data_IF_605814874608
#
_entry.id   IF_605814874608
#
_cell.length_a   1.000
_cell.length_b   1.000
_cell.length_c   1.000
_cell.angle_alpha   90.00
_cell.angle_beta   90.00
_cell.angle_gamma   90.00
#
_symmetry.space_group_name_H-M   'P 1'
#
loop_
_entity.id
_entity.type
_entity.pdbx_description
1 polymer ?
#
# COMPACT_ATOMS: atom_id res chain seq x y z
N UNK A 1 -34.70 35.26 -10.71
CA UNK A 1 -34.44 36.52 -9.23
C UNK A 1 -33.79 37.25 -10.51
N UNK A 2 -34.21 38.70 -10.11
CA UNK A 2 -33.87 39.92 -10.85
C UNK A 2 -31.96 39.88 -10.97
N UNK A 3 -31.86 40.47 -11.85
CA UNK A 3 -30.16 40.75 -11.85
C UNK A 3 -29.88 42.07 -12.90
N UNK A 4 -29.26 42.75 -12.83
CA UNK A 4 -28.76 44.01 -13.77
C UNK A 4 -28.19 43.09 -14.90
N UNK A 5 -28.59 43.57 -16.25
CA UNK A 5 -28.47 43.06 -17.14
C UNK A 5 -27.98 43.98 -18.31
N UNK A 6 -26.32 44.18 -18.38
CA UNK A 6 -25.36 44.85 -19.23
C UNK A 6 -26.05 45.45 -20.13
N UNK A 7 -26.69 44.51 -21.33
CA UNK A 7 -27.25 45.37 -22.51
C UNK A 7 -28.58 46.12 -22.53
N UNK A 8 -29.20 45.54 -21.83
CA UNK A 8 -30.73 46.29 -21.55
C UNK A 8 -30.65 47.56 -20.65
N UNK A 9 -29.37 47.74 -19.60
CA UNK A 9 -28.79 48.58 -18.87
C UNK A 9 -29.96 48.82 -17.80
N UNK A 10 -30.98 47.88 -17.43
CA UNK A 10 -31.55 47.29 -16.05
C UNK A 10 -31.73 46.44 -15.66
N UNK A 11 -32.34 46.55 -14.23
CA UNK A 11 -32.93 45.07 -13.75
C UNK A 11 -33.62 44.68 -15.00
N UNK A 12 -33.53 43.08 -15.06
CA UNK A 12 -34.58 42.03 -15.81
C UNK A 12 -34.14 40.83 -14.74
N UNK A 13 -34.97 40.29 -15.08
CA UNK A 13 -35.68 38.40 -14.73
C UNK A 13 -34.37 37.54 -15.12
N UNK A 14 -33.52 36.53 -14.79
CA UNK A 14 -32.96 35.82 -15.30
C UNK A 14 -32.99 34.73 -14.89
N UNK A 15 -32.79 33.64 -15.94
CA UNK A 15 -32.82 32.35 -16.11
C UNK A 15 -31.53 31.67 -15.81
N UNK A 16 -31.39 30.37 -15.15
CA UNK A 16 -30.17 29.32 -15.27
C UNK A 16 -30.53 28.38 -16.98
N UNK A 17 -29.58 28.61 -17.53
CA UNK A 17 -29.11 27.62 -18.97
C UNK A 17 -28.14 26.72 -18.96
N UNK A 18 -28.38 25.78 -19.52
CA UNK A 18 -27.15 24.80 -19.90
C UNK A 18 -26.38 25.11 -21.35
N UNK A 19 -25.19 25.17 -21.32
CA UNK A 19 -24.58 25.17 -22.86
C UNK A 19 -23.04 24.52 -22.71
N UNK A 20 -22.64 24.32 -23.88
CA UNK A 20 -21.21 24.00 -24.05
C UNK A 20 -20.39 24.93 -23.62
N UNK A 21 -19.18 24.64 -23.08
CA UNK A 21 -17.95 25.96 -23.09
C UNK A 21 -16.67 25.06 -22.16
N UNK A 22 -15.88 25.95 -23.28
CA UNK A 22 -14.79 25.44 -23.26
C UNK A 22 -13.55 26.45 -22.42
N UNK A 23 -13.09 25.54 -21.51
CA UNK A 23 -11.83 26.70 -20.30
C UNK A 23 -10.52 25.85 -20.34
N UNK A 24 -9.88 26.57 -20.71
CA UNK A 24 -8.20 26.27 -20.79
C UNK A 24 -7.68 25.80 -19.25
N UNK A 25 -7.95 24.76 -19.24
CA UNK A 25 -7.10 24.05 -17.29
C UNK A 25 -5.49 23.97 -18.05
N UNK A 26 -4.71 24.64 -17.15
CA UNK A 26 -3.02 23.89 -17.97
C UNK A 26 -2.56 24.30 -19.24
N UNK A 27 -3.23 25.07 -19.83
CA UNK A 27 -3.20 25.81 -21.07
C UNK A 27 -3.78 24.18 -22.05
N UNK A 28 -4.68 23.27 -21.41
CA UNK A 28 -5.35 22.26 -22.05
C UNK A 28 -6.72 22.59 -22.57
N UNK A 29 -7.08 22.42 -23.59
CA UNK A 29 -8.74 22.91 -23.49
C UNK A 29 -9.64 22.19 -23.10
N UNK A 30 -10.51 22.00 -22.07
CA UNK A 30 -11.65 21.31 -21.37
C UNK A 30 -13.05 21.37 -21.37
N UNK A 31 -13.73 20.84 -22.47
CA UNK A 31 -15.04 21.44 -22.64
C UNK A 31 -16.03 20.67 -21.33
N UNK A 32 -17.02 21.20 -21.25
CA UNK A 32 -17.98 20.98 -19.99
C UNK A 32 -19.73 21.55 -20.18
N UNK A 33 -20.20 20.57 -19.85
CA UNK A 33 -21.60 21.52 -19.79
C UNK A 33 -21.85 22.54 -18.91
N UNK A 34 -21.43 24.04 -19.34
CA UNK A 34 -21.24 25.02 -18.09
C UNK A 34 -23.02 25.45 -17.78
N UNK A 35 -23.41 25.42 -16.43
CA UNK A 35 -24.41 26.48 -16.29
C UNK A 35 -24.23 28.14 -16.56
N UNK A 36 -24.86 28.70 -17.16
CA UNK A 36 -24.68 30.44 -16.95
C UNK A 36 -26.14 31.12 -16.97
N UNK A 37 -25.78 32.45 -15.93
CA UNK A 37 -27.30 32.74 -16.00
C UNK A 37 -27.41 34.16 -17.36
N UNK A 38 -28.56 34.13 -18.16
CA UNK A 38 -28.83 34.84 -19.03
C UNK A 38 -29.92 36.11 -18.56
N UNK A 39 -30.19 36.88 -19.20
CA UNK A 39 -30.96 37.85 -19.11
C UNK A 39 -32.35 37.24 -19.86
N UNK A 40 -33.28 37.11 -19.31
CA UNK A 40 -34.72 36.56 -20.37
C UNK A 40 -35.02 37.07 -21.15
N UNK A 41 -34.97 38.30 -21.61
CA UNK A 41 -35.22 39.33 -22.21
C UNK A 41 -34.26 39.28 -23.66
N UNK A 42 -32.95 39.65 -23.80
CA UNK A 42 -32.11 39.96 -24.73
C UNK A 42 -30.84 39.02 -24.54
N UNK A 43 -31.23 37.73 -23.65
CA UNK A 43 -30.31 36.35 -23.94
C UNK A 43 -29.23 36.87 -23.50
N UNK A 44 -28.78 38.10 -23.26
CA UNK A 44 -27.37 38.38 -22.99
C UNK A 44 -26.53 37.38 -21.38
N UNK A 45 -25.53 36.93 -21.26
CA UNK A 45 -24.94 36.56 -20.35
C UNK A 45 -24.71 37.39 -19.34
N UNK A 46 -25.07 36.85 -18.22
CA UNK A 46 -24.99 38.33 -16.53
C UNK A 46 -23.94 36.92 -15.82
N UNK A 47 -22.79 38.07 -15.44
CA UNK A 47 -22.00 36.87 -14.64
C UNK A 47 -22.60 36.70 -12.87
N UNK A 48 -22.56 35.57 -12.48
CA UNK A 48 -22.50 35.21 -11.40
C UNK A 48 -21.31 34.39 -11.06
N UNK A 49 -20.85 34.87 -9.97
CA UNK A 49 -19.40 34.84 -9.52
C UNK A 49 -19.97 32.49 -8.53
N UNK A 50 -21.03 32.27 -8.56
CA UNK A 50 -21.40 31.00 -8.02
C UNK A 50 -20.71 30.43 -8.86
N UNK A 51 -21.99 30.59 -10.00
CA UNK A 51 -22.09 29.50 -11.67
C UNK A 51 -20.47 29.31 -11.80
N UNK A 52 -19.94 30.42 -12.05
CA UNK A 52 -18.69 30.05 -13.04
C UNK A 52 -17.18 29.70 -12.06
N UNK A 53 -17.51 30.16 -10.98
CA UNK A 53 -16.97 28.80 -9.96
C UNK A 53 -17.28 27.57 -9.53
N UNK A 54 -18.79 27.44 -9.66
CA UNK A 54 -19.01 25.66 -9.95
C UNK A 54 -18.34 25.22 -11.55
N UNK A 55 -18.46 26.44 -12.45
CA UNK A 55 -18.22 25.67 -13.77
C UNK A 55 -16.82 25.83 -13.73
N UNK A 56 -15.88 26.47 -13.20
CA UNK A 56 -14.00 26.18 -13.15
C UNK A 56 -14.13 24.99 -12.40
N UNK A 57 -14.65 24.61 -11.35
CA UNK A 57 -14.54 22.59 -10.53
C UNK A 57 -14.88 21.88 -11.48
N UNK A 58 -16.21 22.30 -12.40
CA UNK A 58 -16.46 21.11 -13.27
C UNK A 58 -15.52 20.99 -14.07
N UNK A 59 -14.87 22.12 -14.45
CA UNK A 59 -13.40 21.72 -15.73
C UNK A 59 -12.27 21.24 -14.89
N UNK A 60 -12.08 21.91 -13.75
CA UNK A 60 -10.90 20.87 -13.05
C UNK A 60 -11.20 19.39 -12.75
N UNK A 61 -12.38 19.05 -12.22
CA UNK A 61 -12.80 17.78 -11.92
C UNK A 61 -12.40 16.98 -13.58
N UNK A 62 -12.93 17.16 -14.50
CA UNK A 62 -12.63 17.04 -15.83
C UNK A 62 -11.27 16.97 -16.52
N UNK A 63 -10.50 17.50 -16.00
CA UNK A 63 -9.19 17.95 -16.29
C UNK A 63 -8.25 16.32 -15.43
N UNK A 64 -8.72 16.38 -14.23
CA UNK A 64 -8.29 15.82 -13.03
C UNK A 64 -8.60 13.83 -13.51
N UNK A 65 -9.92 13.66 -14.34
CA UNK A 65 -10.28 12.49 -14.89
C UNK A 65 -9.15 12.51 -16.10
N UNK A 66 -9.40 13.13 -17.00
CA UNK A 66 -8.81 12.79 -17.53
C UNK A 66 -6.83 12.32 -17.62
N UNK A 67 -6.40 12.83 -16.57
CA UNK A 67 -4.98 13.27 -16.20
C UNK A 67 -4.87 11.85 -15.30
N UNK A 68 -6.10 11.01 -14.39
CA UNK A 68 -5.69 10.24 -13.41
C UNK A 68 -4.82 11.35 -11.82
N UNK A 69 -5.30 12.56 -11.95
CA UNK A 69 -4.86 13.17 -10.79
C UNK A 69 -5.74 13.08 -9.65
N UNK A 70 -5.24 13.29 -8.29
CA UNK A 70 -6.07 12.80 -7.50
C UNK A 70 -7.04 14.06 -6.84
N UNK A 71 -8.21 14.48 -6.64
CA UNK A 71 -9.29 15.30 -6.31
C UNK A 71 -8.90 15.59 -4.75
N UNK A 72 -10.06 16.58 -4.40
CA UNK A 72 -9.79 17.43 -3.16
C UNK A 72 -10.32 15.95 -2.35
N UNK A 73 -11.28 14.92 -2.92
CA UNK A 73 -12.25 14.12 -1.70
C UNK A 73 -11.11 12.47 -1.74
N UNK A 74 -10.17 12.92 -2.79
CA UNK A 74 -9.24 11.61 -2.51
C UNK A 74 -8.09 11.92 -1.79
N UNK A 75 -7.79 13.19 -1.65
CA UNK A 75 -6.36 13.75 -0.52
C UNK A 75 -7.65 13.78 0.72
N UNK A 76 -8.41 14.46 1.22
CA UNK A 76 -9.06 14.07 2.59
C UNK A 76 -9.29 12.71 3.06
N UNK A 77 -9.84 11.66 2.30
CA UNK A 77 -9.85 10.55 2.00
C UNK A 77 -8.21 9.75 2.94
N UNK A 78 -7.04 9.93 2.06
CA UNK A 78 -6.19 9.36 2.26
C UNK A 78 -5.37 9.90 3.99
N UNK A 79 -5.55 10.84 4.07
CA UNK A 79 -5.42 11.79 5.11
C UNK A 79 -6.05 11.11 5.88
N UNK A 80 -7.75 11.03 5.81
CA UNK A 80 -8.38 10.48 6.92
C UNK A 80 -8.44 9.29 7.68
N UNK A 81 -7.79 8.27 5.87
CA UNK A 81 -7.06 6.78 6.22
C UNK A 81 -6.33 6.62 7.69
N UNK A 82 -5.08 7.65 7.60
CA UNK A 82 -3.84 8.06 8.78
C UNK A 82 -4.50 8.57 9.77
N UNK A 83 -5.95 9.30 9.77
CA UNK A 83 -6.66 10.06 11.51
C UNK A 83 -5.52 11.56 11.36
N UNK A 84 -4.96 11.76 10.14
CA UNK A 84 -3.84 13.24 10.30
C UNK A 84 -4.68 14.09 10.06
N UNK A 85 -4.24 15.15 10.42
CA UNK A 85 -4.36 16.79 10.17
C UNK A 85 -3.65 16.94 9.12
N UNK A 86 -4.15 18.36 8.02
CA UNK A 86 -3.24 18.73 7.48
C UNK A 86 -1.91 19.19 7.63
N UNK A 87 -1.71 19.11 8.97
CA UNK A 87 -0.24 19.70 9.25
C UNK A 87 0.33 18.87 9.24
N UNK A 88 -0.20 17.37 9.86
CA UNK A 88 0.41 16.47 10.14
C UNK A 88 1.15 15.78 8.68
N UNK A 89 -0.22 15.50 8.23
CA UNK A 89 -0.06 15.11 6.23
C UNK A 89 1.51 15.60 5.94
N UNK A 90 1.23 16.96 5.73
CA UNK A 90 2.55 17.73 5.33
C UNK A 90 3.69 17.48 5.98
N UNK A 91 3.53 17.27 7.22
CA UNK A 91 5.30 17.45 8.29
C UNK A 91 5.36 15.44 7.16
N UNK A 92 4.56 14.90 7.17
CA UNK A 92 5.18 13.76 6.57
C UNK A 92 5.21 13.81 5.11
N UNK A 93 4.84 14.30 4.65
CA UNK A 93 5.47 14.53 3.29
C UNK A 93 6.43 15.54 2.94
N UNK A 94 6.74 16.32 4.23
CA UNK A 94 7.61 17.67 3.84
C UNK A 94 7.49 18.87 3.10
N UNK A 95 6.17 18.81 3.13
CA UNK A 95 5.28 19.90 2.09
C UNK A 95 4.71 21.05 3.16
N UNK A 96 4.55 22.20 3.16
CA UNK A 96 4.00 23.01 4.22
C UNK A 96 2.21 23.03 4.14
N UNK A 97 2.03 23.61 4.93
CA UNK A 97 0.35 22.46 5.59
C UNK A 97 -0.30 23.31 4.12
N UNK A 98 0.02 24.59 4.03
CA UNK A 98 -0.63 25.66 2.87
C UNK A 98 -0.82 24.57 1.68
N UNK A 99 0.43 24.02 1.28
CA UNK A 99 0.18 23.08 -0.40
C UNK A 99 -1.37 21.77 0.16
N UNK A 100 -1.22 21.24 0.87
CA UNK A 100 -2.81 20.67 1.35
C UNK A 100 -3.80 21.17 1.69
N UNK A 101 -3.95 22.07 2.25
CA UNK A 101 -4.95 23.17 2.41
C UNK A 101 -5.68 23.71 1.12
N UNK A 102 -4.61 23.52 -0.15
CA UNK A 102 -4.69 24.21 -1.60
C UNK A 102 -5.45 23.10 -2.11
N UNK A 103 -4.89 21.91 -2.10
CA UNK A 103 -5.29 20.70 -2.83
C UNK A 103 -6.88 20.23 -2.32
N UNK A 104 -7.45 20.56 -0.89
CA UNK A 104 -7.95 20.15 -0.33
C UNK A 104 -9.58 20.72 -1.04
N UNK A 105 -8.92 22.31 -1.40
CA UNK A 105 -10.12 23.04 -1.45
C UNK A 105 -10.29 23.72 -2.98
N UNK A 106 -9.38 22.62 -3.88
CA UNK A 106 -9.93 22.26 -5.11
C UNK A 106 -8.71 22.83 -6.46
N UNK A 107 -7.75 22.87 -5.78
CA UNK A 107 -6.12 23.41 -6.80
C UNK A 107 -5.85 21.71 -7.35
N UNK A 108 -5.69 22.19 -8.35
CA UNK A 108 -4.73 20.83 -9.26
C UNK A 108 -3.54 20.54 -8.36
N UNK A 109 -3.50 19.69 -8.60
CA UNK A 109 -1.89 19.13 -8.11
C UNK A 109 -0.74 19.21 -8.87
N UNK A 110 0.60 19.51 -8.82
CA UNK A 110 1.47 18.98 -9.62
C UNK A 110 1.66 17.36 -9.87
N UNK A 111 2.07 16.85 -10.95
CA UNK A 111 2.40 15.65 -11.25
C UNK A 111 3.65 15.01 -10.20
N UNK A 112 4.14 15.84 -9.68
CA UNK A 112 5.05 14.96 -8.72
C UNK A 112 4.33 14.89 -7.27
N UNK A 113 3.44 15.82 -7.12
CA UNK A 113 2.92 15.84 -6.07
C UNK A 113 1.38 14.96 -5.96
N UNK A 114 0.98 14.50 -6.98
CA UNK A 114 0.54 13.31 -7.06
C UNK A 114 0.69 12.49 -7.51
N UNK A 115 1.94 12.09 -7.69
CA UNK A 115 2.79 10.40 -7.41
C UNK A 115 3.06 10.60 -6.27
N UNK A 116 3.60 11.29 -5.74
CA UNK A 116 3.52 11.14 -4.12
C UNK A 116 2.55 11.39 -3.16
N UNK A 117 1.35 11.74 -3.30
CA UNK A 117 0.03 11.06 -3.10
C UNK A 117 -0.32 9.96 -2.76
N UNK A 118 -0.25 9.53 -4.52
CA UNK A 118 -0.76 8.19 -5.15
C UNK A 118 -0.10 7.09 -4.13
N UNK A 119 1.30 7.40 -3.99
CA UNK A 119 2.78 6.14 -3.28
C UNK A 119 2.14 6.60 -1.77
N UNK A 120 1.94 7.53 -1.43
CA UNK A 120 1.31 7.52 0.38
C UNK A 120 -0.60 6.61 0.56
N UNK A 121 -0.71 6.84 -0.34
CA UNK A 121 -2.26 5.52 -0.14
C UNK A 121 -1.91 4.68 -0.49
N UNK A 122 -1.26 4.27 -1.82
CA UNK A 122 -0.85 2.99 -1.87
C UNK A 122 0.23 1.79 -1.55
N UNK A 123 1.12 2.84 -1.02
CA UNK A 123 2.66 2.15 -0.94
C UNK A 123 2.63 2.39 0.93
N UNK A 124 1.92 1.43 2.07
CA UNK A 124 1.61 1.90 3.31
C UNK A 124 3.41 1.02 4.14
N UNK A 125 4.33 1.06 3.10
CA UNK A 125 5.86 0.73 3.86
C UNK A 125 5.61 2.15 3.42
N UNK A 126 5.82 2.54 2.38
CA UNK A 126 6.57 4.31 2.06
C UNK A 126 6.06 5.20 2.99
N UNK A 127 4.47 4.87 3.05
CA UNK A 127 3.30 6.34 4.36
C UNK A 127 4.40 5.91 5.76
N UNK A 128 4.53 4.31 6.16
CA UNK A 128 5.08 4.31 7.15
C UNK A 128 6.41 4.37 7.73
N UNK A 129 7.56 4.88 6.58
CA UNK A 129 8.61 5.32 6.65
C UNK A 129 8.74 6.87 6.83
N UNK A 130 7.85 7.25 5.90
CA UNK A 130 7.53 8.91 6.29
C UNK A 130 6.85 9.11 8.16
N UNK A 131 6.05 8.10 8.28
CA UNK A 131 5.68 8.48 9.63
C UNK A 131 7.07 8.62 10.87
N UNK A 132 7.73 7.12 10.46
CA UNK A 132 8.90 7.06 11.51
C UNK A 132 9.75 8.22 11.87
N UNK A 133 9.63 8.24 10.31
CA UNK A 133 11.09 9.93 9.86
C UNK A 133 10.24 11.11 10.75
N UNK A 134 9.12 11.54 10.60
CA UNK A 134 8.73 12.80 11.32
C UNK A 134 7.22 12.53 12.43
N UNK A 135 7.81 11.90 13.23
CA UNK A 135 6.78 11.17 14.36
C UNK A 135 6.84 12.24 15.31
N UNK A 136 8.18 12.78 15.39
CA UNK A 136 8.55 13.49 16.81
C UNK A 136 7.89 15.01 16.25
N UNK A 137 7.60 15.46 15.06
CA UNK A 137 6.87 16.61 14.51
C UNK A 137 5.24 17.02 14.70
N UNK A 138 4.70 15.41 15.02
CA UNK A 138 3.55 15.50 14.98
C UNK A 138 2.73 15.37 16.71
N UNK A 139 1.89 15.90 17.02
CA UNK A 139 1.36 15.92 19.04
C UNK A 139 0.63 14.66 19.40
N UNK A 140 1.22 14.08 20.28
CA UNK A 140 0.70 12.94 20.79
C UNK A 140 -0.32 12.29 20.45
N UNK A 141 -1.46 13.20 20.56
CA UNK A 141 -2.52 12.62 20.58
C UNK A 141 -3.18 12.27 18.80
N UNK A 142 -2.52 12.89 17.76
CA UNK A 142 -2.45 12.70 16.55
C UNK A 142 -1.19 11.51 16.10
N UNK A 143 -0.16 11.45 16.89
CA UNK A 143 0.83 10.15 17.13
C UNK A 143 -0.32 9.05 16.88
N UNK A 144 -0.49 8.64 18.28
CA UNK A 144 -1.62 7.55 18.72
C UNK A 144 -2.41 7.49 17.68
N UNK A 145 -3.46 8.21 17.19
CA UNK A 145 -4.10 8.41 15.61
C UNK A 145 -3.36 7.50 14.66
N UNK A 146 -2.70 7.53 14.22
CA UNK A 146 -1.15 7.33 13.39
C UNK A 146 -1.10 5.79 13.46
N UNK A 147 -0.43 5.66 14.50
CA UNK A 147 -0.36 4.18 15.27
C UNK A 147 -1.21 3.11 14.74
N UNK A 148 -2.44 3.99 15.17
CA UNK A 148 -3.47 3.24 15.44
C UNK A 148 -4.13 2.52 14.01
N UNK A 149 -4.08 3.50 13.31
CA UNK A 149 -4.29 3.43 12.28
C UNK A 149 -3.93 2.27 11.20
N UNK A 150 -2.13 2.40 11.14
CA UNK A 150 -1.17 1.44 10.91
C UNK A 150 -1.48 -0.12 11.37
N UNK A 151 -1.50 -0.09 12.76
CA UNK A 151 -2.31 -1.14 13.51
C UNK A 151 -3.00 -1.90 12.69
N UNK A 152 -4.25 -0.52 12.52
CA UNK A 152 -5.72 -1.84 11.93
C UNK A 152 -5.58 -1.74 10.27
N UNK A 153 -4.53 -1.68 9.33
CA UNK A 153 -3.64 -2.38 8.29
C UNK A 153 -3.18 -2.93 8.33
N UNK A 154 -2.95 -3.92 9.65
CA UNK A 154 -2.14 -4.82 10.14
C UNK A 154 -2.49 -6.24 9.27
N UNK A 155 -2.21 -6.25 8.18
CA UNK A 155 -1.19 -7.64 7.65
C UNK A 155 -0.21 -6.75 7.16
N UNK A 156 0.41 -5.52 7.15
CA UNK A 156 1.79 -5.95 6.75
C UNK A 156 2.61 -4.28 7.03
N UNK A 157 3.81 -4.04 8.16
CA UNK A 157 3.86 -2.86 8.94
C UNK A 157 4.66 -3.57 10.12
N UNK A 158 5.26 -4.70 10.07
CA UNK A 158 5.94 -5.68 10.93
C UNK A 158 7.51 -4.82 11.42
N UNK A 159 7.73 -4.72 12.49
CA UNK A 159 9.27 -4.71 12.63
C UNK A 159 10.38 -5.74 12.62
N UNK A 160 11.52 -5.30 11.83
CA UNK A 160 12.24 -6.68 11.83
C UNK A 160 12.39 -7.91 13.23
N UNK A 161 12.29 -6.93 14.44
CA UNK A 161 11.97 -7.82 15.52
C UNK A 161 11.17 -8.56 15.77
N UNK A 162 9.69 -7.88 15.13
CA UNK A 162 8.39 -8.68 15.11
C UNK A 162 8.11 -9.48 14.20
N UNK A 163 8.88 -9.50 12.94
CA UNK A 163 9.23 -10.63 11.47
C UNK A 163 9.84 -11.97 12.49
N UNK A 164 10.62 -11.29 13.05
CA UNK A 164 11.34 -12.22 13.77
C UNK A 164 10.42 -13.36 14.62
N UNK A 165 9.93 -12.54 15.48
CA UNK A 165 8.24 -12.92 16.04
C UNK A 165 7.61 -13.95 15.47
N UNK A 166 7.05 -13.81 14.55
CA UNK A 166 6.18 -14.04 13.68
C UNK A 166 6.95 -15.64 12.95
N UNK A 167 8.10 -15.47 12.47
CA UNK A 167 8.51 -16.74 11.57
C UNK A 167 8.59 -17.64 12.31
N UNK A 168 9.05 -17.10 13.71
CA UNK A 168 9.68 -17.88 15.45
C UNK A 168 7.99 -19.01 15.17
N UNK A 169 7.21 -18.15 15.74
CA UNK A 169 5.95 -18.52 16.18
C UNK A 169 5.43 -19.71 15.01
N UNK A 170 5.48 -19.53 13.90
CA UNK A 170 5.26 -20.17 12.90
C UNK A 170 6.05 -21.04 12.45
N UNK A 171 7.11 -20.90 12.74
CA UNK A 171 8.30 -22.30 12.72
C UNK A 171 7.80 -23.23 14.33
N UNK A 172 7.64 -22.85 14.39
CA UNK A 172 7.22 -24.24 16.00
C UNK A 172 5.75 -24.31 16.00
N UNK A 173 4.62 -24.00 15.02
CA UNK A 173 3.59 -24.21 14.61
C UNK A 173 3.93 -25.18 13.07
N UNK A 174 4.64 -25.02 12.33
CA UNK A 174 5.05 -26.11 11.28
C UNK A 174 6.00 -27.15 11.82
N UNK A 175 7.07 -27.38 12.51
CA UNK A 175 7.48 -28.42 13.55
C UNK A 175 6.62 -29.22 14.38
N UNK A 176 5.68 -28.40 14.96
CA UNK A 176 4.84 -29.89 15.65
C UNK A 176 3.73 -30.32 14.72
N UNK A 177 3.51 -29.66 13.59
CA UNK A 177 2.39 -30.41 12.51
C UNK A 177 2.83 -30.90 11.21
N UNK A 178 4.31 -31.18 11.15
CA UNK A 178 5.11 -31.98 10.24
C UNK A 178 5.49 -33.25 11.21
N UNK A 179 6.06 -33.14 12.31
CA UNK A 179 6.02 -33.93 13.14
C UNK A 179 5.26 -35.19 13.09
N UNK A 180 4.32 -34.82 13.27
CA UNK A 180 2.84 -35.89 13.62
C UNK A 180 2.57 -35.72 12.16
N UNK A 181 2.53 -35.69 11.07
CA UNK A 181 1.85 -36.33 9.36
C UNK A 181 3.03 -36.54 8.58
N UNK A 182 4.27 -36.28 8.48
CA UNK A 182 5.12 -36.20 7.79
C UNK A 182 6.09 -37.34 8.45
N UNK A 183 6.75 -37.72 9.57
CA UNK A 183 7.32 -37.97 10.42
C UNK A 183 8.50 -37.83 9.59
N UNK A 184 8.90 -36.79 9.72
CA UNK A 184 10.12 -36.48 8.82
C UNK A 184 11.65 -36.89 9.46
N UNK A 185 12.87 -37.23 8.57
CA UNK A 185 13.85 -37.44 9.44
C UNK A 185 14.51 -36.29 9.95
N UNK A 186 14.98 -35.45 9.56
CA UNK A 186 15.47 -34.00 10.08
C UNK A 186 14.65 -32.98 9.04
N UNK A 187 14.16 -31.84 10.43
CA UNK A 187 13.74 -30.79 9.33
C UNK A 187 14.97 -29.31 9.74
N UNK A 188 15.66 -28.46 9.01
CA UNK A 188 16.49 -27.70 9.39
C UNK A 188 15.81 -26.07 8.90
N UNK A 189 16.42 -25.32 9.25
CA UNK A 189 15.87 -23.75 9.01
C UNK A 189 17.17 -23.27 8.27
N UNK A 190 17.52 -22.79 7.39
CA UNK A 190 18.18 -21.75 6.90
C UNK A 190 17.83 -20.13 6.52
N UNK A 191 18.55 -19.62 5.73
CA UNK A 191 18.35 -18.03 5.32
C UNK A 191 18.49 -17.21 6.09
N UNK A 192 17.28 -16.41 6.05
CA UNK A 192 17.82 -14.54 6.51
C UNK A 192 17.37 -15.66 8.74
N UNK A 193 16.54 -16.10 8.80
CA UNK A 193 16.18 -15.97 10.16
C UNK A 193 16.92 -16.97 11.14
N UNK A 194 17.76 -18.04 10.05
CA UNK A 194 18.94 -18.63 11.05
C UNK A 194 19.99 -18.28 11.43
N UNK A 195 20.48 -16.96 10.17
CA UNK A 195 21.14 -15.98 10.62
C UNK A 195 21.11 -14.87 11.27
N UNK A 196 19.79 -14.76 11.76
CA UNK A 196 19.49 -14.01 12.76
C UNK A 196 19.74 -12.24 11.91
N UNK A 197 19.74 -12.29 10.16
CA UNK A 197 19.44 -11.25 9.59
C UNK A 197 18.41 -10.40 9.01
N UNK A 198 17.56 -11.18 9.89
CA UNK A 198 15.80 -10.95 9.51
C UNK A 198 15.13 -9.46 8.47
N UNK A 199 14.83 -9.13 7.61
CA UNK A 199 14.21 -7.88 7.17
C UNK A 199 12.85 -8.44 7.06
N UNK A 200 11.84 -7.06 6.81
CA UNK A 200 10.48 -7.05 6.87
C UNK A 200 9.77 -7.88 6.16
N UNK A 201 10.61 -8.23 4.64
CA UNK A 201 9.92 -9.07 3.82
C UNK A 201 10.65 -10.77 3.98
N UNK A 202 11.63 -10.57 5.02
CA UNK A 202 11.97 -12.42 5.02
C UNK A 202 10.97 -13.54 5.25
N UNK A 203 11.59 -14.48 4.07
CA UNK A 203 10.21 -15.55 4.38
C UNK A 203 10.69 -16.67 5.26
N UNK A 204 10.48 -17.50 5.41
CA UNK A 204 10.80 -18.86 5.98
C UNK A 204 11.21 -19.92 5.54
N UNK A 205 12.45 -20.40 5.25
CA UNK A 205 13.30 -21.00 4.38
C UNK A 205 13.79 -22.36 5.23
N UNK A 206 12.84 -23.06 5.11
CA UNK A 206 12.76 -24.84 5.64
C UNK A 206 13.45 -25.93 4.37
N UNK A 207 14.45 -26.53 4.64
CA UNK A 207 14.83 -28.14 4.30
C UNK A 207 13.99 -29.00 5.50
N UNK A 208 13.37 -29.74 4.73
CA UNK A 208 12.76 -31.07 5.25
C UNK A 208 12.96 -32.48 4.42
N UNK A 209 14.26 -33.00 4.94
CA UNK A 209 14.45 -34.59 4.62
C UNK A 209 13.25 -35.62 5.21
N UNK A 210 12.26 -36.16 4.43
CA UNK A 210 11.40 -37.21 4.52
C UNK A 210 11.27 -38.05 4.01
N UNK A 211 11.41 -39.26 3.83
CA UNK A 211 10.52 -40.24 2.76
C UNK A 211 9.07 -39.91 2.50
N UNK A 212 9.31 -40.02 0.93
CA UNK A 212 8.18 -39.87 0.05
C UNK A 212 8.73 -40.69 -0.96
N UNK A 213 7.28 -40.82 -1.99
CA UNK A 213 7.49 -41.75 -3.12
C UNK A 213 6.91 -40.12 -4.14
N UNK A 214 6.81 -39.40 -4.05
CA UNK A 214 6.03 -38.27 -4.53
C UNK A 214 7.13 -37.59 -5.42
N UNK A 215 7.01 -37.09 -6.24
CA UNK A 215 7.70 -36.20 -7.20
C UNK A 215 8.21 -34.61 -6.06
N UNK A 216 9.28 -34.48 -6.59
CA UNK A 216 9.56 -32.94 -6.08
C UNK A 216 9.00 -32.08 -5.55
N UNK A 217 7.65 -31.52 -6.96
CA UNK A 217 7.08 -29.91 -6.66
C UNK A 217 5.57 -30.84 -6.05
N UNK A 218 5.20 -31.87 -6.76
CA UNK A 218 3.89 -32.26 -5.40
C UNK A 218 4.06 -32.32 -3.88
N UNK A 219 5.22 -32.56 -3.45
CA UNK A 219 6.15 -32.58 -2.29
C UNK A 219 5.42 -30.93 -1.89
N UNK A 220 5.97 -30.06 -1.85
CA UNK A 220 5.85 -28.68 -1.91
C UNK A 220 4.32 -28.77 -1.64
N UNK A 221 3.40 -28.69 -2.76
CA UNK A 221 1.86 -28.16 -2.67
C UNK A 221 1.04 -28.95 -1.74
N UNK A 222 1.84 -30.48 -1.64
CA UNK A 222 1.15 -30.86 -0.38
C UNK A 222 1.45 -30.53 0.78
N UNK A 223 2.53 -29.79 0.99
CA UNK A 223 2.81 -29.29 2.36
C UNK A 223 1.92 -27.57 2.21
N UNK A 224 2.09 -27.05 1.18
CA UNK A 224 1.43 -26.21 1.18
C UNK A 224 -0.15 -26.03 1.48
N UNK A 225 -0.87 -26.90 0.47
CA UNK A 225 -2.32 -27.12 0.80
C UNK A 225 -2.49 -27.53 1.74
N UNK A 226 -1.78 -28.72 3.16
CA UNK A 226 -2.25 -28.73 4.19
C UNK A 226 -2.10 -27.82 5.49
N UNK A 227 -0.80 -27.35 5.47
CA UNK A 227 0.00 -26.49 6.19
C UNK A 227 -0.98 -24.99 6.44
N UNK A 228 -1.09 -24.74 5.27
CA UNK A 228 -1.87 -23.47 5.04
C UNK A 228 -0.76 -22.00 5.61
N UNK A 229 0.31 -22.00 5.45
CA UNK A 229 1.51 -20.54 5.72
C UNK A 229 0.48 -19.59 6.40
N UNK A 230 1.07 -19.16 7.38
CA UNK A 230 0.72 -17.65 7.85
C UNK A 230 1.84 -16.72 7.20
N UNK A 231 2.54 -17.04 7.28
CA UNK A 231 4.00 -16.15 6.36
C UNK A 231 4.20 -17.01 5.27
N UNK A 232 4.87 -16.04 4.44
CA UNK A 232 5.91 -16.13 3.01
C UNK A 232 6.87 -17.21 3.56
N UNK A 233 6.98 -18.63 2.79
CA UNK A 233 7.77 -19.68 3.30
C UNK A 233 8.24 -20.52 2.17
N UNK A 234 9.32 -20.61 1.96
CA UNK A 234 10.24 -21.46 0.91
C UNK A 234 10.90 -22.85 1.65
N UNK A 235 10.12 -23.67 0.60
CA UNK A 235 10.35 -24.91 1.46
C UNK A 235 10.53 -25.97 0.10
N UNK A 236 11.95 -26.88 0.66
CA UNK A 236 12.49 -27.67 -0.20
C UNK A 236 12.12 -29.30 0.47
N UNK A 237 11.99 -29.91 -0.04
CA UNK A 237 11.95 -31.56 0.58
C UNK A 237 12.22 -32.43 -0.49
N UNK A 238 12.94 -33.29 0.36
CA UNK A 238 14.57 -34.37 0.09
C UNK A 238 13.66 -35.34 0.54
N UNK A 239 14.10 -36.76 -0.35
CA UNK A 239 14.44 -37.78 0.28
C UNK A 239 15.67 -37.70 1.25
N UNK A 240 16.31 -38.64 1.90
CA UNK A 240 17.49 -39.07 2.44
C UNK A 240 18.51 -39.40 1.29
N UNK A 241 18.13 -40.14 0.54
CA UNK A 241 19.13 -40.67 -0.50
C UNK A 241 19.30 -39.15 -1.85
N UNK A 242 18.35 -38.59 -1.58
CA UNK A 242 18.30 -36.95 -2.42
C UNK A 242 19.37 -35.80 -2.00
N UNK A 243 18.98 -36.02 -0.81
CA UNK A 243 19.89 -35.34 0.31
C UNK A 243 21.41 -35.66 0.27
N UNK A 244 21.71 -36.82 0.74
CA UNK A 244 23.37 -37.18 0.69
C UNK A 244 23.69 -36.96 -1.06
N UNK A 245 23.10 -37.30 -1.71
CA UNK A 245 24.21 -36.59 -2.95
C UNK A 245 23.98 -35.33 -3.67
N UNK A 246 22.86 -34.59 -3.03
CA UNK A 246 22.83 -33.03 -3.09
C UNK A 246 23.96 -32.42 -1.88
N UNK A 247 24.20 -32.84 -1.18
CA UNK A 247 25.36 -32.59 -0.02
C UNK A 247 26.55 -32.29 -0.72
N UNK A 248 26.99 -33.65 -1.23
CA UNK A 248 27.91 -33.76 -2.26
C UNK A 248 28.65 -32.85 -3.55
N UNK A 249 27.16 -32.56 -4.42
CA UNK A 249 27.13 -32.08 -5.64
C UNK A 249 26.78 -30.37 -5.66
N UNK A 250 26.28 -30.29 -4.70
CA UNK A 250 25.60 -28.69 -4.65
C UNK A 250 26.45 -27.87 -3.37
N UNK A 251 27.05 -26.72 -4.20
CA UNK A 251 27.94 -25.75 -2.91
C UNK A 251 27.14 -25.00 -2.25
N UNK A 252 25.69 -24.53 -2.63
CA UNK A 252 24.49 -24.33 -2.15
C UNK A 252 24.16 -24.84 -0.84
N UNK A 253 23.88 -25.96 -0.51
CA UNK A 253 23.99 -27.22 0.23
C UNK A 253 24.55 -27.03 1.33
N UNK A 254 25.83 -27.21 0.58
CA UNK A 254 27.04 -27.18 1.79
C UNK A 254 27.74 -25.71 2.64
N UNK A 255 27.54 -25.03 2.02
CA UNK A 255 27.50 -23.39 2.24
C UNK A 255 26.62 -22.74 2.97
N UNK A 256 25.45 -23.13 2.16
CA UNK A 256 24.46 -21.82 3.20
C UNK A 256 23.35 -22.78 4.07
N UNK A 257 23.41 -24.37 3.83
CA UNK A 257 21.67 -25.49 4.15
C UNK A 257 22.96 -25.76 5.84
N UNK A 258 23.83 -25.80 5.07
CA UNK A 258 24.71 -26.79 6.27
C UNK A 258 25.63 -26.25 7.49
N UNK A 259 26.37 -25.44 6.47
CA UNK A 259 27.02 -24.11 6.94
C UNK A 259 26.57 -23.22 7.70
N UNK A 260 25.65 -22.96 7.58
CA UNK A 260 24.89 -21.53 7.97
C UNK A 260 23.59 -21.98 9.32
N UNK A 261 23.02 -22.71 8.26
CA UNK A 261 21.69 -23.05 9.06
C UNK A 261 21.65 -24.09 10.23
N UNK A 262 20.50 -24.44 10.78
CA UNK A 262 20.49 -24.67 12.36
C UNK A 262 18.96 -25.96 12.39
N UNK A 263 19.56 -27.00 12.78
CA UNK A 263 19.01 -28.09 12.95
C UNK A 263 17.67 -27.65 14.15
N UNK A 264 16.44 -27.80 13.40
CA UNK A 264 15.04 -26.94 14.30
C UNK A 264 14.57 -28.13 14.72
N UNK A 265 14.86 -29.79 14.03
CA UNK A 265 14.09 -31.29 14.86
C UNK A 265 15.10 -32.07 13.76
N UNK A 266 15.08 -33.05 14.67
CA UNK A 266 15.89 -34.18 14.33
C UNK A 266 15.39 -35.96 14.82
N UNK A 267 15.51 -36.88 14.37
CA UNK A 267 14.38 -38.18 14.65
C UNK A 267 15.48 -38.54 15.73
N UNK A 268 15.09 -39.17 16.44
CA UNK A 268 16.06 -39.45 17.93
C UNK A 268 16.35 -40.99 17.24
N UNK A 269 16.25 -41.48 16.00
CA UNK A 269 16.73 -42.73 15.44
C UNK A 269 18.24 -42.72 15.30
N UNK A 270 18.42 -41.08 14.45
CA UNK A 270 19.30 -40.65 13.50
C UNK A 270 20.76 -40.45 14.08
N UNK A 271 20.76 -40.17 15.22
CA UNK A 271 21.63 -39.69 15.74
C UNK A 271 22.86 -40.47 16.84
N UNK A 272 22.45 -41.29 16.01
CA UNK A 272 23.91 -42.97 16.44
C UNK A 272 24.04 -43.36 15.18
N UNK A 273 24.32 -42.76 13.72
CA UNK A 273 24.86 -43.45 12.75
C UNK A 273 25.92 -42.83 12.50
#
# INVERSE_FOLDING_TARGET
MKAYCPRCKMERESIKIQRQETYPVKGEPITIMASVKVCNVCGTDIFDESLDSENLALAYSRYREQKGLPGPEDIRRIRGRYGLSQRGMAALLGWSPATIARYEAGAIPSVPHSEQLRRFDEDISYAYDLFKAAKNKLGNLERRRVEKAFSSFGTIGISAEERVRFLRDELMRFIREIVNRMHPRKVMLFGSLAAGKVQEWSDLDLVVIANTTLPFLDRIKEIMRQFHPKVGMDILVYTPEEWETLVRERPFIREEILGKGKIVYERPDDSLA
#
